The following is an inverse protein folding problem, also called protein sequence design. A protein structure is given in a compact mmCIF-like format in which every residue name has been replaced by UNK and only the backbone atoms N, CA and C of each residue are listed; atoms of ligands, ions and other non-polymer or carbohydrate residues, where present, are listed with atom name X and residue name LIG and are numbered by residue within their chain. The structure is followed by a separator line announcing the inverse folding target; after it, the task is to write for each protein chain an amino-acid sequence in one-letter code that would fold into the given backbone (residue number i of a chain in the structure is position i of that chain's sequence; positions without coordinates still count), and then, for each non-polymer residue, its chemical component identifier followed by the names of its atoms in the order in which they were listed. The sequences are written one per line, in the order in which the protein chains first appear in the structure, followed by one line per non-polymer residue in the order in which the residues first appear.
data_IF_407627589723
#
_entry.id   IF_407627589723
#
_cell.length_a   1.000
_cell.length_b   1.000
_cell.length_c   1.000
_cell.angle_alpha   90.00
_cell.angle_beta   90.00
_cell.angle_gamma   90.00
#
_symmetry.space_group_name_H-M   'P 1'
#
loop_
_entity.id
_entity.type
_entity.pdbx_description
1 polymer ?
#
# COMPACT_ATOMS: atom_id res chain seq x y z
N UNK A 1 9.81 -31.20 -6.52
CA UNK A 1 9.93 -31.07 -7.80
C UNK A 1 8.93 -30.44 -8.51
N UNK A 2 8.75 -29.59 -9.04
CA UNK A 2 7.89 -29.16 -10.03
C UNK A 2 7.83 -29.67 -11.12
N UNK A 3 7.54 -30.25 -11.84
CA UNK A 3 6.98 -31.80 -12.70
C UNK A 3 6.84 -30.58 -14.18
N UNK A 4 7.26 -30.26 -15.19
CA UNK A 4 7.05 -29.41 -16.02
C UNK A 4 6.93 -30.06 -17.14
N UNK A 5 5.92 -30.23 -17.98
CA UNK A 5 5.14 -31.09 -18.99
C UNK A 5 5.97 -30.77 -19.96
N UNK A 6 6.79 -30.86 -20.86
CA UNK A 6 7.29 -29.91 -22.41
C UNK A 6 6.95 -30.78 -23.37
N UNK A 7 6.12 -29.63 -24.27
CA UNK A 7 5.85 -30.31 -25.11
C UNK A 7 5.75 -29.77 -26.49
N UNK A 8 5.94 -30.81 -27.97
CA UNK A 8 7.18 -30.54 -28.59
C UNK A 8 5.93 -29.14 -29.66
N UNK A 9 6.00 -27.78 -29.38
CA UNK A 9 5.67 -27.44 -30.65
C UNK A 9 6.55 -27.21 -32.12
N UNK A 10 5.48 -27.48 -33.11
CA UNK A 10 6.70 -27.40 -34.47
C UNK A 10 5.92 -25.63 -35.20
N UNK A 11 6.57 -25.02 -35.39
CA UNK A 11 6.75 -23.96 -35.90
C UNK A 11 7.08 -23.52 -37.38
N UNK A 12 6.16 -23.04 -38.10
CA UNK A 12 6.77 -22.76 -39.67
C UNK A 12 7.12 -21.41 -39.46
N UNK A 13 8.33 -20.89 -39.86
CA UNK A 13 9.17 -19.85 -40.42
C UNK A 13 8.39 -19.28 -41.70
N UNK A 14 7.63 -18.04 -41.48
CA UNK A 14 7.21 -17.31 -42.71
C UNK A 14 7.29 -16.54 -42.99
N UNK A 15 9.31 -16.90 -43.42
CA UNK A 15 10.21 -16.39 -44.52
C UNK A 15 10.81 -17.10 -45.36
N UNK A 16 10.85 -18.57 -44.96
CA UNK A 16 11.33 -19.49 -46.20
C UNK A 16 10.90 -20.97 -45.26
N UNK A 17 9.52 -21.53 -46.22
CA UNK A 17 9.33 -22.70 -45.80
C UNK A 17 10.05 -24.01 -45.34
N UNK A 18 11.06 -23.64 -44.62
CA UNK A 18 11.86 -24.96 -44.39
C UNK A 18 11.64 -25.54 -42.69
N UNK A 19 10.98 -26.17 -41.95
CA UNK A 19 10.52 -26.65 -40.91
C UNK A 19 12.12 -27.37 -40.11
N UNK A 20 12.59 -26.05 -38.96
CA UNK A 20 13.73 -26.83 -38.45
C UNK A 20 13.09 -26.77 -37.13
N UNK A 21 13.56 -27.99 -36.20
CA UNK A 21 13.33 -28.84 -35.04
C UNK A 21 14.41 -28.63 -34.40
N UNK A 22 14.02 -28.24 -32.93
CA UNK A 22 15.54 -27.72 -31.74
C UNK A 22 14.23 -27.36 -30.43
N UNK A 23 15.13 -27.95 -29.69
CA UNK A 23 14.44 -27.58 -28.09
C UNK A 23 13.98 -25.99 -27.88
N UNK A 24 12.62 -25.82 -28.59
CA UNK A 24 12.37 -24.18 -27.73
C UNK A 24 12.07 -23.98 -26.09
N UNK A 25 13.29 -23.33 -25.69
CA UNK A 25 13.33 -23.00 -24.32
C UNK A 25 12.11 -21.49 -24.19
N UNK A 26 10.86 -21.95 -24.08
CA UNK A 26 9.96 -20.84 -24.04
C UNK A 26 10.38 -20.28 -22.45
N UNK A 27 11.07 -19.12 -22.88
CA UNK A 27 10.84 -17.98 -21.57
C UNK A 27 9.77 -17.87 -20.82
N UNK A 28 8.55 -18.24 -20.12
CA UNK A 28 7.86 -17.77 -19.54
C UNK A 28 8.01 -16.68 -18.77
N UNK A 29 8.13 -15.33 -19.13
CA UNK A 29 7.83 -14.44 -18.06
C UNK A 29 6.76 -14.35 -17.02
N UNK A 30 6.99 -15.40 -16.18
CA UNK A 30 6.25 -14.83 -14.87
C UNK A 30 5.90 -13.47 -14.47
N UNK A 31 4.49 -12.78 -15.16
CA UNK A 31 4.30 -11.82 -14.75
C UNK A 31 4.06 -11.34 -13.11
N UNK A 32 5.20 -11.02 -12.44
CA UNK A 32 4.97 -10.89 -11.07
C UNK A 32 3.61 -9.86 -10.83
N UNK A 33 2.68 -10.67 -10.26
CA UNK A 33 1.39 -9.90 -9.48
C UNK A 33 2.15 -8.56 -8.23
N UNK A 34 2.05 -7.38 -9.12
CA UNK A 34 2.65 -6.31 -7.80
C UNK A 34 1.57 -6.45 -7.06
N UNK A 35 1.95 -7.15 -6.03
CA UNK A 35 0.74 -6.54 -4.39
C UNK A 35 0.85 -5.35 -4.65
N UNK A 36 -0.38 -4.90 -4.72
CA UNK A 36 -0.95 -3.07 -4.02
C UNK A 36 -1.18 -3.43 -2.65
N UNK A 37 -0.13 -2.81 -1.98
CA UNK A 37 -0.37 -2.52 -0.56
C UNK A 37 -1.36 -0.93 -0.84
N UNK A 38 -2.53 -1.06 -0.24
CA UNK A 38 -3.29 0.07 0.01
C UNK A 38 -3.63 0.43 1.51
N UNK A 39 -3.57 2.05 1.84
CA UNK A 39 -3.75 2.36 3.27
C UNK A 39 -4.93 3.72 2.77
N UNK A 40 -6.09 3.56 3.70
CA UNK A 40 -7.26 4.38 4.41
C UNK A 40 -7.31 4.84 5.61
N UNK A 41 -7.85 5.96 5.74
CA UNK A 41 -8.99 5.93 7.03
C UNK A 41 -10.38 6.55 6.68
N UNK A 42 -11.57 5.95 7.22
CA UNK A 42 -12.35 6.05 6.73
C UNK A 42 -13.30 7.46 8.06
N UNK A 43 -12.21 8.75 8.13
CA UNK A 43 -12.84 9.68 8.80
C UNK A 43 -12.35 10.60 7.93
N UNK A 44 -13.19 12.20 8.65
CA UNK A 44 -13.42 13.21 7.76
C UNK A 44 -12.46 13.97 8.20
N UNK A 45 -11.19 13.84 8.22
CA UNK A 45 -10.05 14.77 8.92
C UNK A 45 -10.12 16.61 8.60
N UNK A 46 -11.05 17.17 7.42
CA UNK A 46 -11.16 18.14 7.15
C UNK A 46 -12.10 19.06 8.08
N UNK A 47 -12.99 17.73 9.24
CA UNK A 47 -13.82 18.88 10.03
C UNK A 47 -14.02 17.44 11.64
N UNK A 48 -12.65 18.10 11.91
CA UNK A 48 -12.64 17.97 13.34
C UNK A 48 -12.84 19.23 14.23
N UNK A 49 -13.10 18.29 15.39
CA UNK A 49 -13.56 19.23 16.60
C UNK A 49 -12.51 19.37 17.60
N UNK A 50 -12.67 20.29 18.31
CA UNK A 50 -11.76 20.63 19.84
C UNK A 50 -12.41 19.56 20.77
N UNK A 51 -11.83 18.87 21.72
CA UNK A 51 -12.72 18.06 23.12
C UNK A 51 -13.80 16.77 22.31
N UNK A 52 -13.20 16.90 20.91
CA UNK A 52 -14.09 15.31 20.15
C UNK A 52 -13.05 14.35 20.24
N UNK A 53 -13.69 13.17 20.92
CA UNK A 53 -12.36 11.88 20.43
C UNK A 53 -12.22 11.51 19.41
N UNK A 54 -11.33 11.20 18.85
CA UNK A 54 -11.05 10.29 17.53
C UNK A 54 -10.30 9.13 18.07
N UNK A 55 -10.77 7.92 17.47
CA UNK A 55 -10.74 6.53 17.43
C UNK A 55 -10.25 5.84 16.26
N UNK A 56 -9.54 6.03 15.07
CA UNK A 56 -10.05 5.50 13.90
C UNK A 56 -8.65 4.35 13.51
N UNK A 57 -9.08 3.40 12.87
CA UNK A 57 -8.61 2.20 12.53
C UNK A 57 -7.73 2.31 11.16
N UNK A 58 -6.61 2.22 10.82
CA UNK A 58 -6.16 1.96 9.22
C UNK A 58 -6.94 1.21 8.95
N UNK A 59 -7.34 1.64 7.28
CA UNK A 59 -7.84 0.56 6.43
C UNK A 59 -6.70 -0.10 5.67
N UNK A 60 -6.48 -1.40 5.43
CA UNK A 60 -5.59 -1.58 4.75
C UNK A 60 -6.08 -2.85 3.47
N UNK A 61 -5.86 -3.04 2.36
CA UNK A 61 -5.81 -4.41 1.25
C UNK A 61 -4.46 -5.01 0.97
N UNK A 62 -3.77 -5.87 0.64
CA UNK A 62 -3.12 -6.24 -0.44
C UNK A 62 -2.37 -7.48 0.64
N UNK A 63 -2.09 -7.66 1.65
CA UNK A 63 -1.29 -8.57 2.77
C UNK A 63 -1.55 -8.31 4.41
N UNK A 64 -0.80 -9.21 5.05
CA UNK A 64 -0.99 -9.40 6.78
C UNK A 64 0.17 -9.42 7.69
N UNK A 65 1.53 -8.90 7.10
CA UNK A 65 2.88 -9.38 7.51
C UNK A 65 2.89 -8.26 8.45
N UNK A 66 4.25 -8.11 9.26
CA UNK A 66 4.29 -6.86 10.49
C UNK A 66 4.14 -5.82 9.78
N UNK A 67 3.44 -4.73 9.47
CA UNK A 67 3.23 -3.32 9.20
C UNK A 67 4.08 -2.44 10.33
N UNK A 68 4.74 -1.47 9.70
CA UNK A 68 5.23 0.08 10.28
C UNK A 68 4.38 0.93 9.72
N UNK A 69 3.72 1.77 11.02
CA UNK A 69 3.11 3.05 10.25
C UNK A 69 3.97 3.96 10.98
N UNK A 70 4.09 4.81 10.28
CA UNK A 70 5.03 6.28 10.48
C UNK A 70 4.59 7.62 9.38
N UNK A 71 4.65 8.88 10.84
CA UNK A 71 4.00 10.00 10.46
C UNK A 71 5.02 10.26 9.38
N UNK A 72 5.12 10.79 8.05
CA UNK A 72 6.34 10.60 7.32
C UNK A 72 7.04 12.24 6.71
N UNK A 73 5.47 13.34 7.06
CA UNK A 73 5.75 14.42 6.66
C UNK A 73 4.38 15.23 7.22
N UNK A 74 4.88 16.52 7.84
CA UNK A 74 3.71 16.80 8.67
C UNK A 74 3.38 16.53 9.97
N UNK A 75 2.68 17.01 10.43
CA UNK A 75 1.96 16.71 11.96
C UNK A 75 0.32 16.33 11.90
N UNK A 76 -0.05 15.41 13.07
CA UNK A 76 -1.25 15.27 13.48
C UNK A 76 -1.58 16.40 14.02
N UNK A 77 -2.73 16.66 14.26
CA UNK A 77 -3.23 17.77 15.13
C UNK A 77 -3.13 17.54 17.05
N UNK A 78 -2.86 18.95 17.49
CA UNK A 78 -2.21 18.37 18.44
C UNK A 78 -3.29 17.88 19.54
N UNK A 79 -2.64 16.60 20.20
CA UNK A 79 -3.48 15.83 20.86
C UNK A 79 -4.29 14.46 20.72
N UNK A 80 -3.97 14.27 18.99
CA UNK A 80 -3.75 13.19 18.36
C UNK A 80 -2.47 12.61 18.18
N UNK A 81 -2.51 10.81 18.53
CA UNK A 81 -1.25 10.00 18.20
C UNK A 81 -1.54 9.23 17.15
N UNK A 82 -0.57 8.98 16.57
CA UNK A 82 -0.63 7.29 15.78
C UNK A 82 0.06 6.30 16.63
N UNK A 83 -0.73 5.55 16.41
CA UNK A 83 -0.40 3.71 17.36
C UNK A 83 0.85 3.27 15.86
N UNK A 84 2.29 3.22 16.10
CA UNK A 84 2.83 2.88 14.70
C UNK A 84 2.73 0.79 14.58
N UNK A 85 2.75 0.42 15.32
CA UNK A 85 2.09 -0.99 15.26
C UNK A 85 0.95 -1.54 14.80
N UNK A 86 0.04 -0.70 15.28
CA UNK A 86 -1.35 -0.69 14.58
C UNK A 86 -1.83 0.10 13.67
N UNK A 87 -1.79 0.98 13.60
CA UNK A 87 -1.93 2.27 12.47
C UNK A 87 -3.17 3.19 12.96
N UNK A 88 -3.82 2.64 14.17
CA UNK A 88 -4.88 3.44 14.84
C UNK A 88 -4.25 4.76 15.28
N UNK A 89 -5.34 5.77 14.67
CA UNK A 89 -4.82 7.21 15.14
C UNK A 89 -6.07 7.29 16.40
N UNK A 90 -5.86 8.01 17.38
CA UNK A 90 -6.42 8.23 18.51
C UNK A 90 -5.88 9.43 19.42
N UNK A 91 -6.92 9.99 20.28
CA UNK A 91 -6.87 11.37 21.08
C UNK A 91 -7.85 12.01 20.97
N UNK A 92 -7.75 13.46 21.53
CA UNK A 92 -8.97 14.19 21.27
C UNK A 92 -8.24 15.75 21.04
N UNK A 93 -7.96 16.48 19.88
CA UNK A 93 -7.92 17.81 19.37
C UNK A 93 -8.23 18.49 20.41
N UNK A 94 -6.70 18.57 21.11
CA UNK A 94 -6.70 20.05 22.02
C UNK A 94 -6.60 21.87 21.91
N UNK A 95 -6.63 21.57 20.54
CA UNK A 95 -6.16 23.20 19.50
C UNK A 95 -7.17 23.44 18.46
N UNK A 96 -7.60 24.14 18.84
CA UNK A 96 -8.84 24.72 17.34
C UNK A 96 -8.44 25.46 16.88
N UNK A 97 -9.12 26.03 15.13
CA UNK A 97 -8.60 26.88 14.69
C UNK A 97 -7.64 27.00 13.58
N UNK A 98 -6.88 25.75 13.57
CA UNK A 98 -5.59 24.99 13.37
C UNK A 98 -6.24 24.12 12.08
N UNK A 99 -4.80 24.38 10.94
CA UNK A 99 -5.22 23.46 9.60
C UNK A 99 -3.79 23.21 9.73
N UNK A 100 -4.07 22.06 8.69
CA UNK A 100 -2.30 21.30 8.31
C UNK A 100 -2.57 20.13 7.54
N UNK A 101 -1.95 19.67 7.11
CA UNK A 101 -1.55 17.72 6.58
C UNK A 101 -0.66 17.40 7.33
N UNK A 102 -0.49 15.86 7.41
CA UNK A 102 0.18 14.57 7.60
C UNK A 102 0.49 13.58 6.23
N UNK A 103 1.36 13.29 6.57
CA UNK A 103 1.16 11.59 5.55
C UNK A 103 1.92 10.10 6.62
N UNK A 104 0.73 9.36 5.96
CA UNK A 104 1.54 8.15 6.91
C UNK A 104 1.64 7.22 6.07
N UNK A 105 3.21 6.81 6.30
CA UNK A 105 4.00 5.76 5.38
C UNK A 105 3.63 4.52 6.04
N UNK A 106 2.99 3.71 5.17
CA UNK A 106 3.25 2.27 5.74
C UNK A 106 4.22 1.33 5.19
N UNK A 107 4.58 0.63 5.51
CA UNK A 107 5.69 -0.48 5.37
C UNK A 107 5.57 -1.89 5.46
N UNK A 108 5.35 -3.01 4.68
CA UNK A 108 5.24 -4.19 4.74
C UNK A 108 6.63 -4.74 4.83
N UNK A 109 7.41 -5.09 6.02
CA UNK A 109 8.70 -5.74 6.04
C UNK A 109 8.65 -6.99 5.68
N UNK A 110 7.97 -7.77 4.72
CA UNK A 110 8.20 -9.25 4.19
C UNK A 110 8.47 -8.89 2.55
N UNK A 111 7.80 -7.43 1.97
CA UNK A 111 7.85 -7.58 0.34
C UNK A 111 8.85 -5.98 0.24
N UNK A 112 9.14 -5.48 1.68
CA UNK A 112 9.51 -4.17 1.22
C UNK A 112 8.37 -2.97 0.82
N UNK A 113 7.34 -3.47 0.59
CA UNK A 113 6.58 -2.63 0.05
C UNK A 113 6.51 -1.67 0.67
N UNK A 114 6.24 0.24 0.18
CA UNK A 114 5.89 1.08 0.28
C UNK A 114 4.40 1.87 -0.01
N UNK A 115 3.53 2.41 0.46
CA UNK A 115 2.69 2.92 0.86
C UNK A 115 2.71 4.34 1.61
N UNK A 116 2.39 5.43 0.85
CA UNK A 116 2.47 6.85 0.98
C UNK A 116 1.15 7.87 1.08
N UNK A 117 0.40 8.13 2.12
CA UNK A 117 -0.91 8.66 1.97
C UNK A 117 -0.85 9.43 2.70
N UNK A 118 -1.86 11.40 1.70
CA UNK A 118 -1.32 12.41 2.67
C UNK A 118 -2.90 12.64 3.10
N UNK A 119 -2.99 13.08 3.94
CA UNK A 119 -4.08 13.55 4.53
C UNK A 119 -4.29 15.02 5.12
N UNK A 120 -5.61 16.02 4.35
CA UNK A 120 -5.26 17.17 5.01
C UNK A 120 -6.34 17.28 6.44
N UNK A 121 -6.11 18.15 7.40
CA UNK A 121 -7.33 18.39 8.64
C UNK A 121 -7.00 19.64 8.75
N UNK A 122 -8.36 20.17 9.28
CA UNK A 122 -9.03 21.15 9.98
C UNK A 122 -9.55 20.79 11.28
N UNK A 123 -9.37 21.17 12.20
CA UNK A 123 -9.67 21.54 13.62
C UNK A 123 -10.66 22.80 13.81
N UNK A 124 -11.89 22.69 13.48
CA UNK A 124 -12.93 23.76 14.08
C UNK A 124 -12.38 24.17 15.31
N UNK A 125 -13.35 25.28 15.93
CA UNK A 125 -13.27 25.86 17.03
C UNK A 125 -14.69 25.29 17.35
#
# INVERSE_FOLDING_TARGET
MAKFTSRTLQYVDQKKGTIRSGPLTVFMKKKLATATLTLSYSHSWASLSISSSVNVSATMSGQTAPLTFVVETGALPTGLSLNASTGVISGTPTQGGTTGSFSIKLTDSTTATVTSVVYNWNVGL
#
